data_IF_479119602672
#
_entry.id   IF_479119602672
#
_cell.length_a   1.000
_cell.length_b   1.000
_cell.length_c   1.000
_cell.angle_alpha   90.00
_cell.angle_beta   90.00
_cell.angle_gamma   90.00
#
_symmetry.space_group_name_H-M   'P 1'
#
loop_
_entity.id
_entity.type
_entity.pdbx_description
1 polymer ?
#
# COMPACT_ATOMS: atom_id res chain seq x y z
N UNK A 1 -16.36 20.17 0.38
CA UNK A 1 -15.96 18.95 0.51
C UNK A 1 -17.26 18.71 -0.54
N UNK A 2 -16.77 18.35 -1.57
CA UNK A 2 -17.38 17.80 -3.24
C UNK A 2 -18.67 17.09 -3.09
N UNK A 3 -19.45 16.62 -3.68
CA UNK A 3 -19.97 15.22 -3.98
C UNK A 3 -19.94 14.56 -3.65
N UNK A 4 -18.53 13.75 -4.44
CA UNK A 4 -17.93 12.36 -4.50
C UNK A 4 -17.53 12.35 -2.89
N UNK A 5 -16.79 13.32 -2.05
CA UNK A 5 -16.18 13.12 -0.73
C UNK A 5 -17.57 12.63 -0.01
N UNK A 6 -18.64 13.46 0.30
CA UNK A 6 -19.64 13.34 0.43
C UNK A 6 -20.23 11.84 0.54
N UNK A 7 -20.39 11.59 -1.08
CA UNK A 7 -20.09 9.98 -0.96
C UNK A 7 -19.56 9.31 -0.43
N UNK A 8 -18.62 9.22 -0.79
CA UNK A 8 -17.33 8.07 -0.06
C UNK A 8 -17.60 7.83 1.17
N UNK A 9 -17.76 8.98 2.37
CA UNK A 9 -18.12 9.35 3.28
C UNK A 9 -19.20 8.46 3.91
N UNK A 10 -20.17 8.60 3.36
CA UNK A 10 -21.76 7.28 3.34
C UNK A 10 -21.38 6.43 2.98
N UNK A 11 -20.40 6.08 2.25
CA UNK A 11 -19.92 4.85 1.87
C UNK A 11 -19.20 4.08 2.91
N UNK A 12 -18.38 4.69 3.54
CA UNK A 12 -17.13 4.31 5.00
C UNK A 12 -17.65 4.11 6.04
N UNK A 13 -19.43 4.59 6.20
CA UNK A 13 -20.11 4.03 7.33
C UNK A 13 -20.40 2.79 7.18
N UNK A 14 -20.64 2.15 5.92
CA UNK A 14 -21.00 0.89 5.59
C UNK A 14 -19.66 -0.09 6.04
N UNK A 15 -19.79 -1.06 7.09
CA UNK A 15 -18.64 -1.62 7.44
C UNK A 15 -18.26 -2.63 6.52
N UNK A 16 -18.62 -3.46 5.78
CA UNK A 16 -18.64 -3.85 4.39
C UNK A 16 -17.86 -3.03 3.56
N UNK A 17 -18.17 -2.02 3.19
CA UNK A 17 -17.76 -1.14 2.03
C UNK A 17 -16.40 -0.45 2.83
N UNK A 18 -16.21 -0.33 4.12
CA UNK A 18 -14.55 0.25 4.85
C UNK A 18 -13.59 -1.34 4.24
N UNK A 19 -14.36 -2.17 5.19
CA UNK A 19 -13.18 -3.30 4.82
C UNK A 19 -12.88 -3.61 3.31
N UNK A 20 -13.80 -3.46 2.68
CA UNK A 20 -13.48 -4.10 1.23
C UNK A 20 -12.27 -2.96 0.44
N UNK A 21 -12.88 -1.57 0.82
CA UNK A 21 -11.92 -0.65 0.66
C UNK A 21 -10.41 -0.55 1.35
N UNK A 22 -10.36 -1.20 2.55
CA UNK A 22 -9.19 -0.71 3.58
C UNK A 22 -7.80 -2.20 2.96
N UNK A 23 -8.45 -3.42 2.21
CA UNK A 23 -8.20 -4.28 1.59
C UNK A 23 -8.00 -4.01 0.49
N UNK A 24 -8.16 -3.62 -0.43
CA UNK A 24 -7.77 -3.20 -1.32
C UNK A 24 -6.64 -2.03 -1.40
N UNK A 25 -7.12 -0.96 -0.60
CA UNK A 25 -6.06 -0.33 -0.27
C UNK A 25 -4.83 -0.87 -0.05
N UNK A 26 -4.28 -1.60 1.03
CA UNK A 26 -3.62 -2.70 1.08
C UNK A 26 -2.43 -3.08 0.62
N UNK A 27 -3.53 -3.80 -0.46
CA UNK A 27 -3.05 -4.43 -2.04
C UNK A 27 -2.28 -3.27 -2.62
N UNK A 28 -2.74 -2.14 -3.53
CA UNK A 28 -2.49 -1.25 -3.52
C UNK A 28 -1.02 -0.33 -3.24
N UNK A 29 -0.99 -0.22 -1.56
CA UNK A 29 -0.02 -0.34 -1.03
C UNK A 29 1.31 -1.03 -1.32
N UNK A 30 0.80 -2.33 -1.82
CA UNK A 30 2.09 -3.48 -1.26
C UNK A 30 2.68 -3.25 -2.82
N UNK A 31 1.31 -3.30 -3.98
CA UNK A 31 2.44 -3.23 -5.44
C UNK A 31 3.30 -1.77 -5.83
N UNK A 32 2.69 -1.04 -5.06
CA UNK A 32 3.68 0.29 -5.36
C UNK A 32 5.17 -0.12 -4.98
N UNK A 33 5.04 -0.49 -3.16
CA UNK A 33 6.77 -0.78 -2.74
C UNK A 33 7.18 -1.92 -3.29
N UNK A 34 6.51 -2.82 -3.79
CA UNK A 34 7.45 -4.07 -4.99
C UNK A 34 7.78 -3.29 -6.07
N UNK A 35 7.26 -2.37 -6.82
CA UNK A 35 7.45 -1.37 -7.92
C UNK A 35 8.67 -1.22 -7.82
N UNK A 36 8.68 -0.11 -6.45
CA UNK A 36 9.60 0.82 -6.25
C UNK A 36 10.93 -0.14 -6.33
N UNK A 37 10.74 -1.60 -5.19
CA UNK A 37 11.83 -2.47 -5.07
C UNK A 37 12.42 -3.02 -6.52
N UNK A 38 11.47 -2.79 -7.27
CA UNK A 38 12.12 -3.62 -8.67
C UNK A 38 12.77 -2.45 -9.49
N UNK A 39 12.42 -1.28 -9.62
CA UNK A 39 13.16 -0.22 -9.88
C UNK A 39 14.27 0.04 -8.86
N UNK A 40 14.51 -0.20 -8.32
CA UNK A 40 15.80 -0.21 -7.08
C UNK A 40 16.84 -1.51 -7.71
N UNK A 41 15.98 -2.39 -7.80
CA UNK A 41 17.20 -3.52 -8.90
C UNK A 41 17.59 -3.30 -9.89
N UNK A 42 16.84 -2.43 -10.87
CA UNK A 42 16.80 -2.07 -12.13
C UNK A 42 18.26 -1.12 -12.02
N UNK A 43 18.06 -0.47 -11.04
CA UNK A 43 19.11 0.60 -11.08
C UNK A 43 20.46 0.19 -10.17
N UNK A 44 20.80 -0.68 -10.00
CA UNK A 44 21.74 -1.44 -9.39
C UNK A 44 22.26 -0.65 -7.94
N UNK A 45 21.66 -0.45 -7.03
CA UNK A 45 21.19 -0.31 -5.85
C UNK A 45 22.03 -1.02 -4.90
N UNK A 46 22.71 -0.92 -3.96
CA UNK A 46 23.66 -1.56 -3.23
C UNK A 46 22.69 -2.44 -2.73
N UNK A 47 22.90 -3.92 -2.21
CA UNK A 47 22.98 -5.50 -2.02
C UNK A 47 22.35 -4.80 -0.48
N UNK A 48 22.66 -3.59 0.24
CA UNK A 48 22.56 -3.70 1.82
C UNK A 48 21.14 -2.68 1.71
N UNK A 49 21.05 -1.87 0.68
CA UNK A 49 19.39 -0.50 0.79
C UNK A 49 18.63 -1.81 -0.01
N UNK A 50 18.87 -3.03 -0.75
CA UNK A 50 17.79 -3.75 -0.84
C UNK A 50 17.21 -4.42 -0.04
N UNK A 51 18.31 -5.05 0.66
CA UNK A 51 17.89 -5.74 2.15
C UNK A 51 16.54 -4.61 2.85
N UNK A 52 17.47 -3.94 3.01
CA UNK A 52 16.80 -3.26 4.12
C UNK A 52 15.13 -2.68 3.99
N UNK A 53 15.24 -2.15 2.30
CA UNK A 53 13.54 -2.24 1.74
C UNK A 53 13.13 -3.20 1.61
N UNK A 54 13.19 -4.77 1.25
CA UNK A 54 12.38 -5.92 2.24
C UNK A 54 12.41 -6.16 3.28
N UNK A 55 13.15 -5.41 4.45
CA UNK A 55 12.96 -5.77 5.34
C UNK A 55 11.16 -4.40 6.05
N UNK A 56 11.74 -3.68 5.07
CA UNK A 56 10.88 -2.44 5.44
C UNK A 56 9.04 -2.80 5.25
N UNK A 57 9.41 -3.65 3.56
CA UNK A 57 7.80 -4.59 2.95
C UNK A 57 7.22 -5.24 4.01
N UNK A 58 8.24 -6.13 4.32
CA UNK A 58 7.93 -7.30 5.54
C UNK A 58 7.29 -6.79 6.68
N UNK A 59 8.13 -5.80 7.13
CA UNK A 59 7.48 -5.27 8.26
C UNK A 59 5.80 -4.14 8.31
N UNK A 60 5.78 -4.03 7.30
CA UNK A 60 4.67 -2.81 6.63
C UNK A 60 3.76 -4.42 6.64
N UNK A 61 3.63 -5.48 5.92
CA UNK A 61 2.69 -6.73 5.60
C UNK A 61 2.76 -7.01 7.22
N UNK A 62 3.13 -7.66 8.12
CA UNK A 62 3.46 -7.91 9.00
C UNK A 62 2.56 -6.99 10.25
N UNK A 63 2.32 -5.52 10.01
CA UNK A 63 1.81 -4.73 10.61
C UNK A 63 0.39 -4.29 10.22
N UNK A 64 0.04 -4.92 9.09
CA UNK A 64 -1.66 -5.11 8.57
C UNK A 64 -2.77 -6.13 9.09
#
# INVERSE_FOLDING_TARGET
MNIAEKYFKRQLASEEFRRSFLEEKVKLDIEYKLEELRRDIQTHKSPEELIKKVDSIEQYVMSV
#
